data_IF_263071611483
#
_entry.id   IF_263071611483
#
_cell.length_a   1.000
_cell.length_b   1.000
_cell.length_c   1.000
_cell.angle_alpha   90.00
_cell.angle_beta   90.00
_cell.angle_gamma   90.00
#
_symmetry.space_group_name_H-M   'P 1'
#
loop_
_entity.id
_entity.type
_entity.pdbx_description
1 polymer ?
#
# COMPACT_ATOMS: atom_id res chain seq x y z
N UNK A 1 -58.27 18.67 14.20
CA UNK A 1 -56.93 17.64 13.49
C UNK A 1 -55.74 17.87 13.74
N UNK A 2 -55.25 16.65 14.14
CA UNK A 2 -54.19 16.44 14.59
C UNK A 2 -52.84 17.41 13.91
N UNK A 3 -52.15 17.98 14.44
CA UNK A 3 -50.78 18.39 13.62
C UNK A 3 -49.92 17.25 13.65
N UNK A 4 -49.91 17.42 11.87
CA UNK A 4 -48.56 16.51 11.42
C UNK A 4 -47.21 16.37 12.25
N UNK A 5 -46.58 15.66 12.57
CA UNK A 5 -45.26 15.34 13.02
C UNK A 5 -44.34 16.28 12.65
N UNK A 6 -43.53 16.88 13.15
CA UNK A 6 -42.11 17.63 12.72
C UNK A 6 -41.61 17.37 11.27
N UNK A 7 -40.98 16.23 11.55
CA UNK A 7 -40.08 15.65 10.28
C UNK A 7 -40.64 15.47 9.15
N UNK A 8 -42.13 15.26 9.53
CA UNK A 8 -42.36 15.06 7.56
C UNK A 8 -43.12 16.79 7.24
N UNK A 9 -43.39 17.44 8.32
CA UNK A 9 -43.13 18.73 7.72
C UNK A 9 -42.08 19.22 7.41
N UNK A 10 -40.35 18.67 7.61
CA UNK A 10 -39.47 19.02 7.10
C UNK A 10 -39.34 18.52 5.85
N UNK A 11 -39.41 16.87 5.84
CA UNK A 11 -39.41 16.25 4.46
C UNK A 11 -40.16 16.66 3.33
N UNK A 12 -41.50 17.56 3.39
CA UNK A 12 -42.21 18.21 2.66
C UNK A 12 -41.57 19.70 2.38
N UNK A 13 -40.90 20.18 2.93
CA UNK A 13 -40.12 21.40 2.55
C UNK A 13 -38.74 20.99 1.73
N UNK A 14 -37.98 20.05 2.02
CA UNK A 14 -36.87 19.64 1.58
C UNK A 14 -37.50 19.34 -0.13
N UNK A 15 -38.25 18.48 0.04
CA UNK A 15 -38.96 17.87 -1.45
C UNK A 15 -39.18 19.13 -2.40
N UNK A 16 -39.90 19.81 -1.83
CA UNK A 16 -40.30 21.43 -2.77
C UNK A 16 -39.02 21.96 -3.50
N UNK A 17 -38.16 22.10 -2.47
CA UNK A 17 -36.90 22.95 -3.03
C UNK A 17 -36.25 21.71 -3.78
N UNK A 18 -36.27 20.68 -3.86
CA UNK A 18 -35.31 19.71 -5.11
C UNK A 18 -36.45 19.73 -5.80
N UNK A 19 -37.16 19.76 -6.08
CA UNK A 19 -38.31 20.10 -7.72
C UNK A 19 -37.84 21.56 -8.28
N UNK A 20 -37.59 22.46 -7.57
CA UNK A 20 -37.09 23.81 -8.53
C UNK A 20 -38.70 24.57 -8.13
N UNK A 21 -39.48 24.53 -7.47
CA UNK A 21 -40.44 25.60 -7.01
C UNK A 21 -40.34 25.98 -5.99
N UNK A 22 -40.16 27.30 -6.18
CA UNK A 22 -39.96 28.05 -4.69
C UNK A 22 -41.20 28.02 -3.73
N UNK A 23 -41.28 27.29 -2.83
CA UNK A 23 -41.57 27.50 -1.95
C UNK A 23 -41.73 28.74 -1.63
N UNK A 24 -43.29 28.91 -1.48
CA UNK A 24 -44.22 30.51 -1.11
C UNK A 24 -43.70 30.23 0.95
N UNK A 25 -43.48 31.45 1.44
CA UNK A 25 -43.02 31.72 2.36
C UNK A 25 -44.28 31.15 3.75
N UNK A 26 -45.65 31.90 2.83
CA UNK A 26 -46.59 31.99 3.96
C UNK A 26 -46.95 30.49 4.12
N UNK A 27 -46.34 29.34 3.53
CA UNK A 27 -47.28 28.20 4.51
C UNK A 27 -46.15 27.14 5.37
N UNK A 28 -44.73 27.67 6.02
CA UNK A 28 -44.01 27.00 6.70
C UNK A 28 -44.97 27.43 8.50
N UNK A 29 -45.35 26.26 8.90
CA UNK A 29 -46.52 25.97 9.94
C UNK A 29 -45.53 26.20 11.22
N UNK A 30 -44.33 26.34 11.40
CA UNK A 30 -43.55 26.40 12.76
C UNK A 30 -42.00 27.09 12.76
N UNK A 31 -42.25 27.64 13.72
CA UNK A 31 -41.00 28.31 14.56
C UNK A 31 -39.66 27.91 14.18
N UNK A 32 -39.59 26.81 13.96
CA UNK A 32 -38.33 25.82 14.05
C UNK A 32 -38.01 25.25 13.00
N UNK A 33 -38.73 25.51 11.97
CA UNK A 33 -38.12 24.94 10.60
C UNK A 33 -37.62 26.32 9.13
N UNK A 34 -37.72 27.23 9.43
CA UNK A 34 -37.20 28.59 9.26
C UNK A 34 -35.50 28.32 8.92
N UNK A 35 -34.71 27.74 10.40
CA UNK A 35 -33.40 28.14 10.36
C UNK A 35 -32.92 26.82 9.46
N UNK A 36 -33.54 25.67 9.17
CA UNK A 36 -33.21 24.48 8.45
C UNK A 36 -33.46 24.40 7.19
N UNK A 37 -34.49 25.17 6.75
CA UNK A 37 -34.23 25.85 5.28
C UNK A 37 -33.50 26.73 4.74
N UNK A 38 -33.19 27.66 5.80
CA UNK A 38 -31.89 27.97 4.65
C UNK A 38 -30.43 27.27 4.98
N UNK A 39 -29.88 26.16 6.19
CA UNK A 39 -29.38 25.27 5.57
C UNK A 39 -29.77 24.70 4.60
N UNK A 40 -30.83 23.68 4.04
CA UNK A 40 -30.84 23.23 3.04
C UNK A 40 -30.63 24.27 1.57
N UNK A 41 -30.94 25.27 1.90
CA UNK A 41 -30.63 26.34 1.01
C UNK A 41 -29.08 26.60 0.24
N UNK A 42 -28.30 26.60 1.06
CA UNK A 42 -26.85 27.02 1.16
C UNK A 42 -26.15 25.31 0.95
N UNK A 43 -26.95 24.18 1.09
CA UNK A 43 -26.49 22.34 0.92
C UNK A 43 -26.74 22.87 -0.85
N UNK A 44 -27.72 22.95 -1.40
CA UNK A 44 -28.54 22.94 -2.60
C UNK A 44 -27.29 23.18 -3.43
N UNK A 45 -26.72 24.40 -3.74
CA UNK A 45 -25.89 24.92 -4.30
C UNK A 45 -24.43 24.00 -4.06
N UNK A 46 -24.16 22.92 -3.84
CA UNK A 46 -22.66 22.72 -3.16
C UNK A 46 -22.69 21.63 -4.23
N UNK A 47 -21.03 21.43 -5.26
CA UNK A 47 -20.38 22.31 -5.12
C UNK A 47 -20.60 24.26 -5.42
N UNK A 48 -20.23 24.87 -4.79
CA UNK A 48 -20.78 26.40 -5.04
C UNK A 48 -20.49 26.69 -6.32
N UNK A 49 -21.07 27.39 -7.04
CA UNK A 49 -21.45 28.00 -8.68
C UNK A 49 -19.89 28.82 -8.61
N UNK A 50 -18.89 29.61 -7.79
CA UNK A 50 -18.23 30.23 -8.04
C UNK A 50 -16.70 29.14 -7.69
N UNK A 51 -17.01 27.91 -7.19
CA UNK A 51 -16.53 26.72 -7.00
C UNK A 51 -16.48 25.74 -8.35
N UNK A 52 -17.41 25.61 -9.25
CA UNK A 52 -17.62 25.28 -10.40
C UNK A 52 -17.05 25.78 -11.66
N UNK A 53 -17.02 27.30 -11.28
CA UNK A 53 -16.78 28.19 -12.31
C UNK A 53 -15.06 28.51 -11.89
N UNK A 54 -14.51 28.35 -10.84
CA UNK A 54 -13.34 28.12 -10.91
C UNK A 54 -12.45 26.65 -11.36
N UNK A 55 -13.31 25.73 -11.15
CA UNK A 55 -12.74 24.51 -11.59
C UNK A 55 -12.58 24.70 -13.39
N UNK A 56 -14.00 24.92 -13.37
CA UNK A 56 -13.92 24.88 -15.28
C UNK A 56 -12.78 25.90 -15.94
N UNK A 57 -12.69 27.11 -15.26
CA UNK A 57 -11.61 27.79 -15.93
C UNK A 57 -9.97 27.06 -15.64
N UNK A 58 -9.89 26.68 -14.41
CA UNK A 58 -9.05 26.07 -14.38
C UNK A 58 -8.59 24.79 -15.18
N UNK A 59 -9.54 24.15 -15.56
CA UNK A 59 -9.66 22.86 -16.56
C UNK A 59 -9.77 23.30 -17.95
N UNK A 60 -10.06 24.55 -18.29
CA UNK A 60 -10.37 25.15 -19.19
C UNK A 60 -9.05 25.67 -19.71
N UNK A 61 -8.13 26.38 -18.69
CA UNK A 61 -6.83 27.17 -18.78
C UNK A 61 -5.81 25.72 -19.20
N UNK A 62 -6.12 24.65 -18.32
CA UNK A 62 -5.20 23.00 -18.66
C UNK A 62 -5.23 22.96 -20.24
N UNK A 63 -6.49 22.88 -20.90
CA UNK A 63 -6.81 22.63 -22.00
C UNK A 63 -6.22 23.07 -23.40
N UNK A 64 -6.39 24.69 -23.19
CA UNK A 64 -6.03 25.62 -23.86
C UNK A 64 -4.59 26.06 -23.51
N UNK A 65 -3.58 25.28 -22.48
CA UNK A 65 -2.33 25.50 -22.61
C UNK A 65 -1.70 23.78 -22.92
N UNK A 66 -2.48 22.75 -23.31
CA UNK A 66 -2.24 22.05 -24.09
C UNK A 66 -2.16 21.96 -25.76
N UNK A 67 -2.93 22.82 -26.02
CA UNK A 67 -3.06 23.26 -27.69
C UNK A 67 -2.28 24.46 -28.31
N UNK A 68 -1.36 25.14 -27.73
CA UNK A 68 -0.60 26.37 -28.16
C UNK A 68 0.55 26.10 -27.57
N UNK A 69 2.15 25.62 -28.94
CA UNK A 69 3.18 25.25 -27.82
C UNK A 69 3.61 23.97 -26.79
N UNK A 70 3.82 22.39 -28.07
CA UNK A 70 4.69 21.59 -27.33
C UNK A 70 4.27 20.21 -27.09
N UNK A 71 3.01 20.62 -28.92
CA UNK A 71 2.72 19.20 -29.09
C UNK A 71 3.55 17.62 -29.45
N UNK A 72 4.82 17.97 -30.44
CA UNK A 72 5.78 17.23 -30.59
C UNK A 72 6.93 16.76 -29.32
N UNK A 73 7.19 18.04 -28.62
CA UNK A 73 7.98 17.58 -27.27
C UNK A 73 7.11 16.80 -26.07
N UNK A 74 5.88 16.79 -26.10
CA UNK A 74 4.83 16.75 -25.24
C UNK A 74 4.65 14.75 -25.56
N UNK A 75 4.38 14.71 -26.50
CA UNK A 75 4.04 13.39 -26.88
C UNK A 75 5.30 12.51 -26.66
N UNK A 76 6.70 13.46 -27.31
CA UNK A 76 8.10 12.93 -27.03
C UNK A 76 8.45 12.21 -25.41
N UNK A 77 7.95 12.98 -24.69
CA UNK A 77 8.45 13.07 -23.41
C UNK A 77 6.82 12.25 -22.41
N UNK A 78 5.93 12.07 -23.02
CA UNK A 78 5.02 10.62 -22.24
C UNK A 78 5.09 9.16 -22.97
N UNK A 79 5.99 9.94 -24.14
CA UNK A 79 6.25 8.28 -24.74
C UNK A 79 7.89 7.93 -24.04
N UNK A 80 8.21 8.67 -23.73
CA UNK A 80 10.06 8.71 -22.88
C UNK A 80 9.98 8.67 -21.56
N UNK A 81 8.41 8.58 -20.49
CA UNK A 81 8.28 8.39 -19.42
C UNK A 81 9.12 6.83 -19.55
N UNK A 82 10.34 7.13 -18.77
CA UNK A 82 11.09 5.64 -18.40
C UNK A 82 9.89 5.15 -17.42
N UNK A 83 9.56 3.82 -17.84
CA UNK A 83 8.69 3.17 -16.37
C UNK A 83 9.63 2.44 -15.78
N UNK A 84 10.12 3.51 -14.31
CA UNK A 84 10.98 3.21 -13.59
C UNK A 84 11.02 1.67 -12.87
N UNK A 85 10.12 1.34 -12.90
CA UNK A 85 9.53 0.05 -12.65
C UNK A 85 9.52 -1.22 -13.30
N UNK A 86 9.81 -2.29 -13.16
CA UNK A 86 9.49 -3.53 -14.45
C UNK A 86 8.44 -3.97 -14.15
N UNK A 87 7.58 -4.24 -15.09
CA UNK A 87 6.47 -4.38 -15.52
C UNK A 87 5.92 -5.37 -14.74
N UNK A 88 4.51 -5.34 -14.08
CA UNK A 88 4.00 -6.24 -13.11
C UNK A 88 5.10 -6.40 -11.70
N UNK A 89 5.92 -5.35 -11.58
CA UNK A 89 6.17 -5.41 -9.86
C UNK A 89 5.06 -3.93 -9.36
N UNK A 90 5.49 -4.04 -7.95
CA UNK A 90 4.88 -2.20 -7.23
C UNK A 90 6.11 -1.64 -7.04
N UNK A 91 6.08 -0.93 -5.87
CA UNK A 91 7.24 -0.12 -5.55
C UNK A 91 8.14 -0.71 -4.51
N UNK A 92 7.31 -1.65 -3.71
CA UNK A 92 7.72 -2.59 -2.62
C UNK A 92 7.66 -3.93 -3.23
N UNK A 93 8.71 -4.84 -3.43
CA UNK A 93 8.68 -5.89 -2.91
C UNK A 93 9.66 -6.79 -2.47
N UNK A 94 8.75 -7.58 -1.38
CA UNK A 94 9.89 -8.32 -0.65
C UNK A 94 10.98 -9.32 -0.89
N UNK A 95 12.12 -9.54 -0.56
CA UNK A 95 13.19 -10.38 -1.14
C UNK A 95 13.01 -10.99 0.03
N UNK A 96 12.50 -12.79 0.17
CA UNK A 96 12.96 -13.34 1.39
C UNK A 96 13.92 -14.59 0.84
N UNK A 97 14.78 -14.45 1.46
CA UNK A 97 16.00 -15.44 1.49
C UNK A 97 15.25 -16.54 2.23
N UNK A 98 15.53 -18.09 1.99
CA UNK A 98 15.22 -19.05 2.33
C UNK A 98 16.46 -20.42 2.31
N UNK A 99 16.40 -21.70 2.99
CA UNK A 99 17.01 -22.81 2.49
C UNK A 99 15.78 -23.35 2.04
N UNK A 100 16.20 -23.71 0.62
CA UNK A 100 15.35 -24.29 -0.47
C UNK A 100 14.74 -23.26 -0.82
N UNK A 101 14.92 -22.44 -1.84
CA UNK A 101 14.50 -21.60 -2.24
C UNK A 101 12.86 -22.33 -3.37
N UNK A 102 13.68 -23.58 -4.44
CA UNK A 102 12.49 -24.15 -4.82
C UNK A 102 11.34 -24.71 -4.48
N UNK A 103 11.43 -25.31 -2.98
CA UNK A 103 10.81 -25.83 -2.22
C UNK A 103 9.76 -24.39 -1.48
N UNK A 104 10.29 -23.40 -1.34
CA UNK A 104 9.61 -22.46 -1.08
C UNK A 104 8.51 -21.56 -2.25
N UNK A 105 8.84 -21.73 -3.50
CA UNK A 105 8.41 -21.44 -4.70
C UNK A 105 7.20 -22.40 -4.78
N UNK A 106 7.41 -23.64 -4.58
CA UNK A 106 6.59 -24.85 -4.73
C UNK A 106 5.17 -24.35 -3.51
N UNK A 107 5.33 -23.78 -2.20
CA UNK A 107 4.59 -23.31 -1.73
C UNK A 107 3.62 -22.60 -1.40
N UNK A 108 4.40 -21.17 -2.15
CA UNK A 108 3.93 -20.00 -2.96
C UNK A 108 2.68 -20.84 -3.85
N UNK A 109 2.98 -21.39 -4.80
CA UNK A 109 1.98 -22.00 -5.53
C UNK A 109 0.77 -22.74 -5.36
N UNK A 110 1.21 -23.66 -4.13
CA UNK A 110 0.06 -24.38 -3.65
C UNK A 110 -0.58 -23.76 -2.90
N UNK A 111 0.05 -23.03 -2.06
CA UNK A 111 -0.93 -22.03 -0.92
C UNK A 111 -1.80 -20.74 -1.29
N UNK A 112 -0.70 -20.08 -2.00
CA UNK A 112 -1.00 -18.75 -2.59
C UNK A 112 -1.34 -18.58 -3.92
N UNK A 113 -1.74 -19.32 -4.76
CA UNK A 113 -1.87 -19.62 -6.32
C UNK A 113 -0.73 -18.86 -6.93
N UNK A 114 0.21 -18.57 -6.13
CA UNK A 114 1.69 -17.77 -6.60
C UNK A 114 1.58 -18.66 -8.31
N UNK A 115 2.36 -17.28 -9.58
CA UNK A 115 3.00 -17.94 -10.80
C UNK A 115 4.29 -17.51 -10.57
N UNK A 116 5.38 -18.24 -11.11
CA UNK A 116 6.81 -18.11 -11.22
C UNK A 116 6.14 -17.49 -12.56
N UNK A 117 7.64 -16.28 -12.26
CA UNK A 117 7.82 -15.63 -13.46
C UNK A 117 9.48 -16.11 -14.25
N UNK A 118 10.30 -15.84 -12.98
CA UNK A 118 11.62 -15.71 -13.37
C UNK A 118 12.22 -16.64 -12.33
N UNK A 119 13.07 -17.85 -12.67
CA UNK A 119 13.72 -18.16 -12.31
C UNK A 119 15.63 -18.30 -12.79
N UNK A 120 16.31 -18.07 -11.71
CA UNK A 120 17.62 -18.01 -12.19
C UNK A 120 18.61 -18.76 -10.99
N UNK A 121 18.90 -20.14 -11.80
CA UNK A 121 19.68 -21.32 -11.27
C UNK A 121 20.95 -20.97 -11.05
N UNK A 122 21.41 -21.09 -10.09
CA UNK A 122 23.07 -21.70 -10.11
C UNK A 122 23.67 -22.91 -10.64
N UNK A 123 25.05 -22.83 -10.68
CA UNK A 123 25.45 -24.34 -11.23
C UNK A 123 25.45 -25.65 -10.24
N UNK A 124 25.12 -25.33 -9.11
CA UNK A 124 24.90 -26.49 -7.85
C UNK A 124 23.70 -26.33 -7.50
N UNK A 125 22.50 -25.89 -8.44
CA UNK A 125 21.07 -26.39 -8.49
C UNK A 125 20.16 -25.56 -7.66
N UNK A 126 21.20 -24.54 -6.25
CA UNK A 126 20.25 -23.35 -5.56
C UNK A 126 20.39 -22.63 -6.93
N UNK A 127 19.09 -21.64 -6.33
CA UNK A 127 18.40 -20.52 -6.68
C UNK A 127 19.49 -18.73 -6.05
N UNK A 128 19.51 -18.37 -7.46
CA UNK A 128 20.64 -17.27 -7.07
C UNK A 128 19.70 -16.05 -7.12
N UNK A 129 18.02 -16.18 -7.79
CA UNK A 129 17.34 -15.00 -7.62
C UNK A 129 15.82 -16.02 -8.25
N UNK A 130 14.65 -15.92 -8.05
CA UNK A 130 13.40 -16.14 -8.56
C UNK A 130 12.29 -14.91 -8.03
N UNK A 131 11.44 -15.21 -9.36
CA UNK A 131 10.00 -13.65 -9.12
C UNK A 131 8.96 -14.54 -8.77
N UNK A 132 7.90 -15.05 -7.96
CA UNK A 132 7.08 -15.27 -7.73
C UNK A 132 5.70 -14.48 -8.03
N UNK A 133 4.57 -13.94 -8.72
CA UNK A 133 3.27 -12.81 -8.53
C UNK A 133 2.85 -13.64 -7.79
N UNK A 134 1.98 -12.88 -6.23
CA UNK A 134 0.65 -13.59 -6.19
C UNK A 134 -0.44 -12.25 -5.73
N UNK A 135 -1.27 -12.86 -6.55
CA UNK A 135 -2.34 -11.56 -6.60
C UNK A 135 -1.94 -10.43 -7.86
N UNK A 136 -1.75 -8.94 -7.29
CA UNK A 136 -1.38 -8.23 -7.80
C UNK A 136 -0.06 -7.59 -7.38
N UNK A 137 1.05 -8.19 -6.49
CA UNK A 137 2.11 -8.44 -5.90
C UNK A 137 2.82 -8.88 -6.34
N UNK A 138 4.51 -8.95 -6.12
CA UNK A 138 5.30 -9.69 -6.47
C UNK A 138 6.36 -10.08 -5.01
N UNK A 139 6.66 -11.70 -5.03
CA UNK A 139 7.74 -11.99 -4.42
C UNK A 139 9.04 -12.30 -4.75
N UNK A 140 10.05 -11.65 -4.29
CA UNK A 140 10.86 -12.48 -4.71
C UNK A 140 11.87 -13.81 -3.63
N UNK A 141 12.87 -14.24 -4.42
CA UNK A 141 13.21 -15.31 -3.34
C UNK A 141 14.63 -15.81 -4.13
N UNK A 142 15.25 -16.15 -3.15
CA UNK A 142 16.83 -16.88 -3.61
C UNK A 142 17.30 -17.92 -2.29
N UNK A 143 18.14 -18.79 -2.57
CA UNK A 143 18.75 -19.37 -1.52
C UNK A 143 19.54 -18.64 -1.03
N UNK A 144 20.30 -19.19 0.45
CA UNK A 144 20.99 -18.09 1.44
C UNK A 144 21.52 -19.52 1.68
N UNK A 145 22.93 -18.58 1.78
CA UNK A 145 24.50 -18.81 2.20
C UNK A 145 25.07 -18.25 2.90
N UNK A 146 26.03 -18.39 3.25
CA UNK A 146 26.82 -17.63 3.83
C UNK A 146 27.10 -16.52 4.29
N UNK A 147 27.02 -15.47 3.34
CA UNK A 147 26.73 -14.34 2.95
C UNK A 147 25.86 -13.78 3.28
N UNK A 148 24.99 -14.53 2.49
CA UNK A 148 23.21 -14.06 2.90
C UNK A 148 22.71 -15.09 3.46
N UNK A 149 22.35 -15.13 4.49
CA UNK A 149 21.84 -15.98 5.53
C UNK A 149 19.98 -16.08 5.46
N UNK A 150 19.36 -17.02 5.24
CA UNK A 150 18.10 -16.66 5.25
C UNK A 150 17.55 -15.46 6.42
N UNK A 151 16.54 -15.20 5.95
CA UNK A 151 15.67 -13.75 6.15
C UNK A 151 14.37 -14.35 6.53
N UNK A 152 13.65 -14.53 7.46
CA UNK A 152 12.20 -14.86 7.38
C UNK A 152 11.62 -13.40 7.72
N UNK A 153 10.52 -13.43 6.90
CA UNK A 153 9.59 -12.17 6.57
C UNK A 153 8.12 -12.20 7.26
N UNK A 154 7.53 -11.15 7.94
CA UNK A 154 6.20 -11.41 8.20
C UNK A 154 5.31 -10.16 6.91
N UNK A 155 4.38 -11.20 6.26
CA UNK A 155 3.98 -10.69 4.94
C UNK A 155 2.01 -10.36 5.94
N UNK A 156 1.65 -9.18 5.32
CA UNK A 156 0.05 -9.26 5.17
C UNK A 156 -0.24 -9.42 3.77
N UNK A 157 -0.92 -10.56 3.36
CA UNK A 157 -1.32 -11.01 2.21
C UNK A 157 -2.60 -11.01 2.17
N UNK A 158 -2.76 -10.32 1.39
CA UNK A 158 -4.83 -10.24 1.33
C UNK A 158 -4.68 -10.52 -0.85
N UNK A 159 -5.96 -11.47 0.02
CA UNK A 159 -6.81 -12.40 -0.62
C UNK A 159 -8.33 -12.27 -0.69
N UNK A 160 -9.04 -12.57 -1.90
CA UNK A 160 -10.17 -12.47 -2.28
C UNK A 160 -11.38 -13.10 -1.26
N UNK A 161 -10.63 -14.66 -1.05
CA UNK A 161 -11.01 -15.56 0.23
C UNK A 161 -9.70 -16.02 0.85
N UNK A 162 -9.71 -15.24 2.54
CA UNK A 162 -8.96 -15.45 3.59
C UNK A 162 -9.02 -17.14 4.16
N UNK A 163 -10.40 -17.92 4.31
CA UNK A 163 -10.44 -19.48 4.69
C UNK A 163 -9.80 -19.93 3.53
N UNK A 164 -10.49 -19.92 2.46
CA UNK A 164 -10.06 -21.13 1.66
C UNK A 164 -9.03 -20.76 1.59
N UNK A 165 -7.86 -19.89 1.59
CA UNK A 165 -6.43 -19.80 0.77
C UNK A 165 -5.47 -19.94 2.16
N UNK A 166 -6.14 -19.86 3.71
CA UNK A 166 -5.55 -20.35 5.18
C UNK A 166 -5.32 -21.88 4.97
N UNK A 167 -6.33 -22.18 4.75
CA UNK A 167 -6.94 -23.86 4.36
C UNK A 167 -5.87 -24.67 3.76
N UNK A 168 -5.67 -23.93 2.17
CA UNK A 168 -4.71 -24.83 1.67
C UNK A 168 -3.06 -24.60 2.12
N UNK A 169 -2.93 -23.09 2.41
CA UNK A 169 -1.85 -22.97 3.25
C UNK A 169 -1.46 -23.62 3.94
N UNK A 170 -2.21 -24.86 4.72
CA UNK A 170 -2.15 -25.72 5.84
C UNK A 170 -1.82 -26.76 5.06
N UNK A 171 -2.65 -27.22 4.48
CA UNK A 171 -2.49 -28.56 3.25
C UNK A 171 -0.83 -28.32 2.70
N UNK A 172 -0.49 -27.06 2.48
CA UNK A 172 1.13 -26.93 2.44
C UNK A 172 1.75 -27.28 3.13
N UNK A 173 1.42 -27.44 4.26
CA UNK A 173 2.33 -27.40 5.28
C UNK A 173 2.61 -26.52 6.32
N UNK A 174 1.85 -25.47 6.38
CA UNK A 174 2.00 -24.40 6.75
C UNK A 174 1.57 -24.80 8.81
N UNK A 175 1.75 -24.03 9.25
CA UNK A 175 1.33 -23.98 10.92
C UNK A 175 0.51 -23.00 10.67
N UNK A 176 -1.14 -23.03 11.82
CA UNK A 176 -1.64 -22.10 11.87
C UNK A 176 -1.06 -21.69 13.14
N UNK A 177 -0.88 -20.25 13.08
CA UNK A 177 -1.08 -19.24 14.70
C UNK A 177 -2.19 -19.28 15.33
N UNK A 178 -2.92 -18.65 14.27
CA UNK A 178 -4.86 -18.90 14.67
C UNK A 178 -5.53 -18.62 13.73
N UNK A 179 -6.89 -19.06 13.18
CA UNK A 179 -7.44 -18.93 12.18
C UNK A 179 -8.43 -17.33 11.85
N UNK A 180 -8.77 -17.39 10.40
CA UNK A 180 -9.06 -16.20 10.08
C UNK A 180 -10.33 -16.50 10.98
N UNK A 181 -10.78 -14.57 11.67
CA UNK A 181 -11.35 -14.12 12.44
C UNK A 181 -11.53 -12.64 11.92
N UNK A 182 -13.18 -12.31 12.10
CA UNK A 182 -13.46 -10.93 12.19
C UNK A 182 -13.29 -9.32 13.35
N UNK A 183 -12.85 -10.36 14.41
CA UNK A 183 -12.68 -9.57 15.90
C UNK A 183 -11.66 -8.72 15.81
N UNK A 184 -11.03 -8.21 14.59
CA UNK A 184 -9.44 -8.09 14.47
C UNK A 184 -10.42 -6.41 14.56
N UNK A 185 -9.51 -5.26 15.02
CA UNK A 185 -9.65 -4.01 15.12
C UNK A 185 -9.77 -3.56 14.05
N UNK A 186 -9.20 -3.86 12.35
CA UNK A 186 -9.29 -3.50 11.57
C UNK A 186 -10.45 -3.90 10.28
N UNK A 187 -11.32 -4.88 11.39
CA UNK A 187 -12.20 -4.97 10.51
C UNK A 187 -12.43 -6.25 9.39
N UNK A 188 -11.32 -6.37 9.10
CA UNK A 188 -10.86 -6.95 7.72
C UNK A 188 -11.02 -8.85 8.43
N UNK A 189 -11.01 -9.38 7.67
CA UNK A 189 -11.52 -10.97 7.83
C UNK A 189 -10.13 -11.33 7.59
N UNK A 190 -9.11 -12.00 8.66
CA UNK A 190 -7.97 -12.46 8.69
C UNK A 190 -7.43 -13.55 9.80
N UNK A 191 -6.17 -13.95 9.74
CA UNK A 191 -5.97 -15.22 10.60
C UNK A 191 -4.30 -15.14 10.39
N UNK A 192 -3.34 -15.72 11.25
CA UNK A 192 -1.88 -15.87 10.89
C UNK A 192 -1.24 -17.75 10.86
N UNK A 193 -0.58 -17.67 10.17
CA UNK A 193 0.38 -18.87 9.83
C UNK A 193 1.48 -18.29 9.77
N UNK A 194 2.47 -19.63 9.80
CA UNK A 194 3.57 -19.61 9.92
C UNK A 194 3.88 -20.87 8.88
N UNK A 195 4.91 -20.70 8.23
CA UNK A 195 5.19 -21.75 6.78
C UNK A 195 6.78 -22.16 7.57
N UNK A 196 7.28 -23.15 6.81
CA UNK A 196 8.00 -24.27 6.89
C UNK A 196 9.65 -23.35 7.20
N UNK A 197 9.85 -22.00 6.15
CA UNK A 197 10.70 -21.29 6.32
C UNK A 197 10.80 -20.14 6.72
N UNK A 198 10.34 -20.31 7.79
CA UNK A 198 9.83 -19.16 8.79
C UNK A 198 9.13 -18.01 9.09
N UNK A 199 9.05 -18.13 7.87
CA UNK A 199 8.00 -16.65 7.05
C UNK A 199 6.60 -16.88 8.40
N UNK A 200 6.14 -15.74 8.93
CA UNK A 200 4.84 -15.52 9.33
C UNK A 200 3.86 -14.40 7.91
N UNK A 201 2.65 -15.05 8.05
CA UNK A 201 1.89 -14.83 6.93
C UNK A 201 -0.03 -14.59 7.74
N UNK A 202 0.36 -12.86 6.94
CA UNK A 202 -1.84 -12.46 8.19
C UNK A 202 -2.25 -12.65 6.75
N UNK A 203 -2.90 -14.12 6.41
CA UNK A 203 -3.96 -13.97 5.29
C UNK A 203 -5.30 -13.13 5.51
N UNK A 204 -5.62 -12.12 4.66
CA UNK A 204 -6.50 -11.36 4.60
C UNK A 204 -7.70 -10.96 3.57
N UNK A 205 -8.93 -10.76 4.14
CA UNK A 205 -9.77 -10.59 3.09
C UNK A 205 -10.39 -8.96 3.57
N UNK A 206 -9.94 -7.86 3.00
CA UNK A 206 -9.97 -6.73 3.14
C UNK A 206 -11.89 -6.27 3.02
N UNK A 207 -12.74 -5.65 3.98
CA UNK A 207 -13.57 -5.26 3.66
C UNK A 207 -14.05 -3.98 3.58
N UNK A 208 -13.46 -3.33 3.23
CA UNK A 208 -13.41 -1.69 2.33
C UNK A 208 -12.70 -0.91 2.57
N UNK A 209 -11.73 -0.96 3.51
CA UNK A 209 -10.30 0.32 3.90
C UNK A 209 -9.72 -0.45 2.01
N UNK A 210 -8.92 0.80 1.57
CA UNK A 210 -8.12 1.13 0.81
C UNK A 210 -6.93 2.10 1.33
N UNK A 211 -6.01 1.56 0.91
CA UNK A 211 -4.47 2.79 1.62
C UNK A 211 -4.86 4.22 0.50
N UNK A 212 -5.51 3.99 -0.95
CA UNK A 212 -5.30 4.88 -1.59
C UNK A 212 -5.64 4.69 -3.26
N UNK A 213 -6.49 5.49 -3.93
CA UNK A 213 -7.00 5.25 -5.58
C UNK A 213 -6.00 4.24 -5.84
N UNK A 214 -4.99 3.95 -5.77
CA UNK A 214 -4.03 2.62 -6.96
C UNK A 214 -4.86 1.47 -5.62
N UNK A 215 -5.81 1.07 -4.78
CA UNK A 215 -5.92 0.08 -4.19
C UNK A 215 -5.10 -0.68 -3.17
N UNK A 216 -5.51 -1.19 -2.75
CA UNK A 216 -4.11 -2.36 -1.52
C UNK A 216 -3.79 -3.35 -2.74
N UNK A 217 -2.47 -3.69 -2.52
CA UNK A 217 -1.45 -4.44 -2.78
C UNK A 217 -1.68 -6.23 -2.15
N UNK A 218 -1.07 -7.25 -3.09
CA UNK A 218 -1.60 -8.64 -2.39
C UNK A 218 -0.45 -8.62 -1.42
N UNK A 219 0.41 -7.91 -1.52
CA UNK A 219 1.35 -8.44 -0.89
C UNK A 219 2.32 -7.23 -0.36
N UNK A 220 2.02 -7.70 1.11
CA UNK A 220 3.07 -6.30 2.11
C UNK A 220 3.78 -6.73 3.22
N UNK A 221 4.69 -6.13 2.99
CA UNK A 221 5.63 -6.74 4.20
C UNK A 221 5.55 -5.70 5.50
N UNK A 222 5.65 -6.75 6.51
CA UNK A 222 5.01 -6.09 7.81
C UNK A 222 6.42 -6.26 9.06
N UNK A 223 6.90 -5.36 9.41
CA UNK A 223 7.67 -5.08 10.43
C UNK A 223 7.37 -4.89 11.91
N UNK A 224 8.31 -5.91 12.57
CA UNK A 224 7.63 -5.45 13.75
C UNK A 224 9.06 -4.92 14.39
N UNK A 225 8.82 -4.01 15.17
CA UNK A 225 9.98 -3.54 14.85
C UNK A 225 10.53 -3.31 16.69
N UNK A 226 11.86 -2.56 17.40
CA UNK A 226 11.12 -2.14 18.75
C UNK A 226 12.02 -0.62 18.52
N UNK A 227 11.33 0.34 18.98
CA UNK A 227 11.03 1.80 19.22
C UNK A 227 10.67 2.22 17.89
N UNK A 228 9.36 1.51 16.88
CA UNK A 228 8.70 1.28 16.02
C UNK A 228 8.50 3.10 15.96
N UNK A 229 8.28 3.85 16.42
CA UNK A 229 7.88 5.36 16.27
C UNK A 229 8.91 6.08 16.04
N UNK A 230 10.31 5.61 15.92
CA UNK A 230 11.49 5.78 15.30
C UNK A 230 11.70 5.73 13.55
N UNK A 231 10.78 4.50 13.25
CA UNK A 231 11.43 4.03 12.04
C UNK A 231 10.39 4.67 11.05
N UNK A 232 9.16 5.80 11.39
CA UNK A 232 8.43 6.22 10.79
C UNK A 232 9.16 7.52 10.39
N UNK A 233 9.41 8.85 11.32
CA UNK A 233 10.46 9.70 10.69
C UNK A 233 11.55 8.94 9.67
N UNK A 234 12.15 8.20 10.32
CA UNK A 234 13.30 7.70 9.46
C UNK A 234 12.87 7.31 7.89
N UNK A 235 11.68 6.77 7.25
CA UNK A 235 10.99 6.22 6.53
C UNK A 235 10.60 7.40 5.73
N UNK A 236 10.04 8.58 6.36
CA UNK A 236 9.65 9.73 5.26
C UNK A 236 10.72 10.46 5.02
N UNK A 237 11.59 10.82 5.88
CA UNK A 237 13.33 11.16 5.79
C UNK A 237 14.26 10.62 4.61
N UNK A 238 14.70 8.93 4.83
CA UNK A 238 14.73 8.47 3.98
C UNK A 238 14.14 7.69 2.24
N UNK A 239 13.05 8.04 2.15
CA UNK A 239 12.31 7.41 1.60
C UNK A 239 11.48 7.81 0.80
N UNK A 240 11.45 9.45 0.94
CA UNK A 240 9.81 10.21 0.87
C UNK A 240 8.32 9.14 1.57
N UNK A 241 8.68 8.43 2.34
CA UNK A 241 7.26 7.42 2.56
C UNK A 241 6.36 8.26 2.87
N UNK A 242 5.12 8.16 2.76
CA UNK A 242 3.78 8.85 2.97
C UNK A 242 3.08 8.33 4.35
N UNK A 243 2.67 8.43 5.61
CA UNK A 243 2.28 8.12 6.83
C UNK A 243 0.88 8.16 6.17
N UNK A 244 -0.05 6.98 5.79
CA UNK A 244 -1.42 6.47 5.41
C UNK A 244 -2.25 6.53 6.78
N UNK A 245 -1.91 6.28 7.58
CA UNK A 245 -2.42 6.37 9.02
C UNK A 245 -1.74 5.47 9.87
N UNK A 246 -0.67 5.90 11.59
CA UNK A 246 -1.16 5.41 12.52
C UNK A 246 -1.34 5.12 13.52
N UNK A 247 -1.93 4.38 14.32
CA UNK A 247 -2.65 3.80 15.54
C UNK A 247 -1.42 3.57 16.58
N UNK A 248 -1.33 4.76 17.28
CA UNK A 248 -0.58 4.38 18.95
C UNK A 248 -1.80 4.18 20.10
N UNK A 249 -1.29 3.52 20.78
CA UNK A 249 -1.53 3.28 22.02
C UNK A 249 -1.30 4.56 23.57
N UNK A 250 -2.30 4.78 24.53
CA UNK A 250 -1.91 6.27 24.88
C UNK A 250 -0.47 6.37 25.38
N UNK A 251 0.29 5.25 25.47
CA UNK A 251 1.41 5.57 26.10
C UNK A 251 2.31 5.76 24.93
N UNK A 252 2.28 5.89 24.10
CA UNK A 252 2.92 6.54 22.24
C UNK A 252 3.29 5.36 21.74
N UNK A 253 3.21 4.11 21.86
CA UNK A 253 3.67 2.44 21.34
C UNK A 253 3.15 2.73 20.00
N UNK A 254 3.38 2.62 19.11
CA UNK A 254 2.83 1.91 17.43
C UNK A 254 2.25 0.71 17.72
N UNK A 255 1.26 0.60 17.29
CA UNK A 255 0.10 -0.29 17.57
C UNK A 255 0.31 -0.72 15.95
N UNK A 256 0.14 0.14 15.32
CA UNK A 256 -0.06 -0.32 13.34
C UNK A 256 0.22 1.26 12.89
N UNK A 257 1.14 0.93 11.81
CA UNK A 257 1.00 1.89 11.27
C UNK A 257 1.14 1.65 9.48
N UNK A 258 0.56 2.06 8.66
CA UNK A 258 1.28 1.44 7.20
C UNK A 258 1.67 3.14 6.61
N UNK A 259 2.50 2.95 6.12
CA UNK A 259 3.61 3.44 5.24
C UNK A 259 3.91 3.00 4.14
N UNK A 260 3.37 4.05 3.05
CA UNK A 260 3.36 4.75 1.52
C UNK A 260 5.01 4.54 0.72
N UNK A 261 5.47 4.42 0.23
CA UNK A 261 6.29 4.50 -0.81
C UNK A 261 5.94 4.26 -2.65
N UNK A 262 6.08 5.04 -3.22
CA UNK A 262 5.38 5.14 -4.41
C UNK A 262 3.84 4.50 -4.73
N UNK A 263 3.70 3.40 -5.52
CA UNK A 263 2.26 2.53 -5.39
C UNK A 263 1.88 1.34 -4.32
N UNK A 264 3.22 0.98 -3.25
CA UNK A 264 3.15 -0.06 -2.28
C UNK A 264 2.96 0.52 -0.78
N UNK A 265 2.09 -0.40 -0.42
CA UNK A 265 2.69 -0.05 1.19
C UNK A 265 3.10 -1.17 2.27
N UNK A 266 3.51 -0.91 3.02
CA UNK A 266 4.26 -1.59 4.28
C UNK A 266 3.79 -1.40 6.07
N UNK A 267 3.52 -2.58 6.10
CA UNK A 267 3.29 -2.16 8.00
C UNK A 267 4.01 -2.25 9.15
N UNK A 268 4.07 -1.62 9.80
CA UNK A 268 4.71 -1.63 10.99
C UNK A 268 4.09 -1.80 12.13
N UNK A 269 4.94 -2.44 13.30
CA UNK A 269 4.03 -2.11 14.44
C UNK A 269 5.57 -2.06 15.88
N UNK A 270 5.12 -1.78 16.83
CA UNK A 270 5.88 -2.19 17.84
C UNK A 270 5.96 -3.71 18.29
N UNK A 271 7.58 -4.34 18.07
CA UNK A 271 7.34 -5.71 18.55
C UNK A 271 6.99 -5.81 20.02
N UNK A 272 6.18 -7.34 19.72
CA UNK A 272 5.43 -7.67 21.53
C UNK A 272 5.51 -9.41 21.13
N UNK A 273 5.33 -9.76 22.34
CA UNK A 273 5.31 -11.25 23.04
C UNK A 273 5.89 -12.29 21.34
N UNK A 274 5.36 -13.26 20.18
CA UNK A 274 5.93 -13.91 19.55
C UNK A 274 6.40 -13.51 18.41
N UNK A 275 5.60 -11.86 18.38
CA UNK A 275 5.91 -10.84 17.20
C UNK A 275 7.64 -10.01 17.36
N UNK A 276 8.53 -10.36 17.27
CA UNK A 276 10.14 -9.83 17.52
C UNK A 276 11.10 -9.42 16.17
N UNK A 277 11.59 -8.45 16.08
CA UNK A 277 12.13 -8.16 14.98
C UNK A 277 13.09 -8.98 14.33
N UNK A 278 12.47 -9.19 13.14
CA UNK A 278 12.91 -10.08 11.73
C UNK A 278 13.57 -8.66 10.60
N UNK A 279 14.98 -8.57 10.62
CA UNK A 279 15.84 -7.73 9.62
C UNK A 279 15.24 -8.56 8.71
N UNK A 280 14.75 -7.69 7.31
CA UNK A 280 14.43 -8.68 6.03
C UNK A 280 15.16 -7.80 4.87
N UNK A 281 14.62 -8.25 3.80
CA UNK A 281 15.01 -7.61 3.05
C UNK A 281 13.78 -7.03 1.54
N UNK A 282 14.16 -5.94 1.08
CA UNK A 282 12.97 -4.93 0.34
C UNK A 282 13.56 -4.71 -0.67
N UNK A 283 13.12 -5.15 -2.05
CA UNK A 283 13.41 -4.30 -3.11
C UNK A 283 12.50 -3.13 -3.53
N UNK A 284 12.75 -2.33 -3.77
CA UNK A 284 12.07 -0.83 -3.80
C UNK A 284 12.23 0.06 -5.34
N UNK A 285 11.24 -0.20 -6.15
CA UNK A 285 11.63 0.14 -7.15
C UNK A 285 11.00 2.06 -7.26
N UNK A 286 11.70 2.84 -7.14
CA UNK A 286 11.90 4.17 -7.27
C UNK A 286 13.03 5.27 -8.87
N UNK A 287 11.86 6.51 -8.55
CA UNK A 287 12.14 6.93 -9.91
C UNK A 287 13.73 7.34 -10.17
N UNK A 288 14.46 7.15 -9.09
CA UNK A 288 15.64 7.62 -8.88
C UNK A 288 16.38 7.39 -7.75
N UNK A 289 17.23 5.93 -8.09
CA UNK A 289 18.03 4.95 -6.94
C UNK A 289 19.07 6.48 -6.44
N UNK A 290 19.85 6.98 -7.26
CA UNK A 290 20.78 7.55 -6.68
C UNK A 290 20.22 8.55 -5.66
N UNK A 291 19.20 9.43 -6.00
CA UNK A 291 18.80 10.35 -5.15
C UNK A 291 18.46 9.85 -3.90
N UNK A 292 17.62 8.49 -3.73
CA UNK A 292 17.06 8.00 -2.83
C UNK A 292 18.12 7.34 -1.94
N UNK A 293 19.09 6.66 -2.34
CA UNK A 293 20.31 6.43 -1.74
C UNK A 293 21.11 7.15 -1.03
N UNK A 294 21.35 8.44 -1.61
CA UNK A 294 22.07 9.72 -1.06
C UNK A 294 21.32 10.30 0.21
N UNK A 295 19.50 10.12 0.42
CA UNK A 295 18.98 10.85 0.96
C UNK A 295 18.97 10.11 2.13
N UNK A 296 18.58 8.07 1.86
CA UNK A 296 18.88 7.21 3.15
C UNK A 296 20.15 7.53 3.80
N UNK A 297 21.21 7.54 3.07
CA UNK A 297 22.34 8.16 3.96
C UNK A 297 22.57 9.18 4.83
N UNK A 298 21.96 9.71 4.31
CA UNK A 298 21.53 11.57 5.19
C UNK A 298 20.58 11.33 5.97
N UNK A 299 19.80 10.65 6.41
CA UNK A 299 18.71 10.02 7.39
C UNK A 299 19.75 9.15 8.36
N UNK A 300 20.59 8.14 7.97
CA UNK A 300 21.53 7.26 8.95
C UNK A 300 21.21 5.93 8.66
N UNK A 301 20.86 5.67 7.49
CA UNK A 301 21.06 4.33 6.84
C UNK A 301 22.72 4.24 6.36
N UNK A 302 22.83 2.77 6.29
CA UNK A 302 24.53 2.59 6.08
C UNK A 302 24.70 1.80 4.74
N UNK A 303 25.75 2.81 3.85
CA UNK A 303 26.08 1.89 2.31
C UNK A 303 26.20 0.09 2.77
N UNK A 304 25.33 -0.43 1.65
CA UNK A 304 25.85 -1.76 1.76
C UNK A 304 26.65 -1.84 0.14
N UNK A 305 26.06 -0.74 -0.90
CA UNK A 305 26.21 -0.88 -1.90
C UNK A 305 26.00 0.10 -2.86
N UNK A 306 26.69 1.01 -3.26
CA UNK A 306 27.07 2.28 -3.87
C UNK A 306 25.46 1.94 -5.07
N UNK A 307 25.06 3.03 -5.96
CA UNK A 307 24.65 2.87 -7.44
C UNK A 307 25.31 2.65 -7.90
N UNK A 308 24.85 1.40 -8.81
CA UNK A 308 25.68 1.03 -10.25
C UNK A 308 24.90 0.39 -11.25
N UNK A 309 24.64 0.36 -12.61
CA UNK A 309 24.07 -0.22 -13.26
C UNK A 309 23.94 -1.56 -13.52
N UNK A 310 23.26 -2.57 -13.53
CA UNK A 310 23.19 -3.93 -12.93
C UNK A 310 22.62 -4.69 -14.79
N UNK A 311 23.43 -5.54 -14.91
CA UNK A 311 23.67 -6.58 -15.81
C UNK A 311 22.03 -6.84 -16.41
N UNK A 312 21.38 -7.14 -15.61
CA UNK A 312 19.69 -7.39 -15.61
C UNK A 312 18.92 -5.71 -15.75
N UNK A 313 19.64 -4.72 -16.34
CA UNK A 313 18.53 -3.58 -16.76
C UNK A 313 18.35 -2.55 -15.85
N UNK A 314 18.64 -2.91 -14.40
CA UNK A 314 18.13 -2.08 -13.22
C UNK A 314 19.43 -1.24 -12.74
N UNK A 315 19.40 0.23 -12.62
CA UNK A 315 20.06 1.06 -11.56
C UNK A 315 19.65 0.82 -10.53
N UNK A 316 20.57 0.10 -9.30
CA UNK A 316 20.19 -0.31 -8.39
C UNK A 316 21.83 0.01 -7.03
N UNK A 317 21.11 0.24 -5.82
CA UNK A 317 21.77 0.50 -4.75
C UNK A 317 21.18 -0.30 -3.62
N UNK A 318 21.98 -0.39 -2.91
CA UNK A 318 22.07 -1.14 -1.39
C UNK A 318 22.14 -0.31 0.03
N UNK A 319 21.50 -0.30 1.27
CA UNK A 319 21.41 0.20 2.30
C UNK A 319 21.14 -0.60 3.38
N UNK A 320 21.65 -0.75 4.35
CA UNK A 320 20.72 -1.12 5.93
C UNK A 320 20.14 0.42 6.44
N UNK A 321 19.65 0.27 7.06
CA UNK A 321 18.61 0.97 7.76
C UNK A 321 19.01 0.89 9.57
N UNK A 322 18.90 1.71 10.67
CA UNK A 322 19.16 1.64 11.77
C UNK A 322 18.05 0.39 12.51
N UNK A 323 17.44 0.14 11.93
CA UNK A 323 16.61 -1.49 12.44
C UNK A 323 17.24 -2.83 12.10
N UNK A 324 17.63 -2.94 11.03
CA UNK A 324 18.68 -3.70 10.41
C UNK A 324 18.12 -4.17 9.19
N UNK A 325 16.82 -3.61 8.66
CA UNK A 325 16.46 -4.06 7.08
C UNK A 325 17.21 -3.60 6.33
N UNK A 326 17.24 -4.45 5.04
CA UNK A 326 18.43 -4.58 3.80
C UNK A 326 17.08 -3.64 2.33
N UNK A 327 17.52 -2.40 1.87
CA UNK A 327 16.92 -2.05 0.98
C UNK A 327 17.58 -1.81 -0.06
N UNK A 328 17.52 -2.51 -0.92
CA UNK A 328 17.73 -2.52 -2.42
C UNK A 328 17.02 -1.28 -3.44
N UNK A 329 17.61 -0.06 -3.79
CA UNK A 329 16.50 0.91 -4.36
C UNK A 329 17.23 0.94 -5.85
N UNK A 330 15.74 0.07 -6.62
CA UNK A 330 16.30 0.12 -7.65
C UNK A 330 15.10 1.17 -8.74
N UNK A 331 15.95 1.45 -9.81
CA UNK A 331 15.85 2.20 -11.00
C UNK A 331 15.41 1.30 -12.12
N UNK A 332 14.43 1.12 -12.67
CA UNK A 332 14.41 0.16 -14.33
C UNK A 332 14.71 1.07 -15.05
N UNK A 333 15.77 0.74 -16.09
CA UNK A 333 16.62 1.00 -17.19
C UNK A 333 15.81 0.91 -18.09
N UNK A 334 15.12 0.41 -18.36
CA UNK A 334 14.20 0.32 -19.52
C UNK A 334 15.08 -0.69 -20.75
N UNK A 335 15.89 -1.76 -20.46
CA UNK A 335 16.52 -2.75 -21.21
C UNK A 335 15.84 -4.19 -21.35
#
# INVERSE_FOLDING_TARGET
MPKRPLYEQVDEVVQAMLVSLQPRPEKAPHRDVAPLAAIARELRDLPREEFRATLKSNLQRRASMSTNEGAESSAVAAAKAVHYMRPGFTSITPYIIVNGAAEFIEFLKNAFAGTERLRVPMPDGKLMHAEVAVGNGMIETGDANEQIPPAATDIHLYVKDADATFDRALEAGATSIYRPTDDHPSGDRWGALKDRFGNNWYIATPKGWTPGPEGLRSVQPYLHLREAHNMIPFMEAAFAAEDVGTHKSPEGRVLHSTMRIGNATLEIDEAHGQYQPKPCHLHVYVPDADAMYAQALKAGAVSIEPPTDKPYGDRSAAVKDPFGNTWYLNTFLGK
#
